data_IF_417927600541
#
_entry.id   IF_417927600541
#
_cell.length_a   1.000
_cell.length_b   1.000
_cell.length_c   1.000
_cell.angle_alpha   90.00
_cell.angle_beta   90.00
_cell.angle_gamma   90.00
#
_symmetry.space_group_name_H-M   'P 1'
#
loop_
_entity.id
_entity.type
_entity.pdbx_description
1 polymer ?
#
# COMPACT_ATOMS: atom_id res chain seq x y z
N UNK A 1 6.43 -23.20 -13.33
CA UNK A 1 5.33 -22.10 -14.22
C UNK A 1 5.02 -20.51 -13.47
N UNK A 2 5.81 -20.10 -13.67
CA UNK A 2 5.34 -18.24 -13.09
C UNK A 2 6.58 -17.68 -14.09
N UNK A 3 6.06 -16.67 -14.75
CA UNK A 3 5.98 -14.87 -15.41
C UNK A 3 7.82 -15.09 -16.01
N UNK A 4 7.52 -15.44 -17.04
CA UNK A 4 8.23 -14.54 -17.95
C UNK A 4 7.16 -13.94 -19.44
N UNK A 5 7.03 -12.51 -18.76
CA UNK A 5 5.65 -12.10 -19.85
C UNK A 5 5.93 -10.53 -19.28
N UNK A 6 7.12 -9.78 -19.41
CA UNK A 6 6.74 -8.19 -19.53
C UNK A 6 8.75 -7.98 -20.04
N UNK A 7 9.18 -7.80 -21.02
CA UNK A 7 9.78 -7.11 -21.59
C UNK A 7 9.85 -7.01 -22.96
N UNK A 8 9.32 -6.16 -23.10
CA UNK A 8 9.02 -5.61 -24.58
C UNK A 8 9.43 -4.36 -24.85
N UNK A 9 10.58 -4.60 -25.29
CA UNK A 9 11.18 -3.51 -25.88
C UNK A 9 10.88 -2.00 -27.04
N UNK A 10 10.92 -1.00 -26.35
CA UNK A 10 10.72 0.20 -27.30
C UNK A 10 12.02 0.34 -28.46
N UNK A 11 11.33 0.32 -29.95
CA UNK A 11 12.08 0.80 -30.61
C UNK A 11 12.96 2.27 -30.75
N UNK A 12 14.19 2.06 -31.03
CA UNK A 12 15.18 3.01 -31.65
C UNK A 12 15.15 2.50 -33.12
N UNK A 13 14.51 3.39 -34.37
CA UNK A 13 14.99 3.65 -35.66
C UNK A 13 16.73 4.04 -35.89
N UNK A 14 17.58 3.47 -36.57
CA UNK A 14 18.46 3.38 -36.64
C UNK A 14 18.40 4.84 -37.94
N UNK A 15 19.25 5.50 -37.88
CA UNK A 15 19.37 6.70 -38.71
C UNK A 15 20.03 6.24 -39.50
N UNK A 16 20.19 5.85 -40.92
CA UNK A 16 21.10 5.64 -42.33
C UNK A 16 21.46 6.84 -42.58
N UNK A 17 22.80 7.30 -42.30
CA UNK A 17 23.66 8.50 -42.80
C UNK A 17 25.09 7.48 -43.65
N UNK A 18 24.62 7.94 -44.90
CA UNK A 18 25.63 7.24 -45.88
C UNK A 18 25.50 7.19 -47.45
N UNK A 19 25.98 9.25 -48.25
CA UNK A 19 26.46 8.97 -49.33
C UNK A 19 25.38 9.70 -50.49
N UNK A 20 25.43 10.90 -50.59
CA UNK A 20 25.83 11.57 -51.72
C UNK A 20 26.09 13.06 -51.78
N UNK A 21 27.34 13.31 -52.55
CA UNK A 21 27.63 14.53 -53.19
C UNK A 21 27.68 15.32 -52.74
N UNK A 22 28.94 15.70 -52.39
CA UNK A 22 29.55 17.13 -51.82
C UNK A 22 30.41 17.02 -53.51
N UNK A 23 30.65 18.39 -54.46
CA UNK A 23 31.20 18.66 -56.05
C UNK A 23 30.99 19.79 -56.00
N UNK A 24 31.97 20.82 -56.14
CA UNK A 24 32.40 22.55 -55.89
C UNK A 24 31.66 22.95 -57.43
N UNK A 25 31.39 23.91 -57.29
CA UNK A 25 31.72 25.24 -57.96
C UNK A 25 31.31 24.81 -58.85
N UNK A 26 30.71 25.71 -60.22
CA UNK A 26 30.82 26.90 -61.35
C UNK A 26 30.06 27.24 -61.37
N UNK A 27 30.36 29.26 -61.87
CA UNK A 27 29.63 30.43 -61.94
C UNK A 27 29.71 29.83 -63.62
N UNK A 28 28.66 30.40 -64.24
CA UNK A 28 28.79 30.97 -65.55
C UNK A 28 27.64 31.07 -65.87
N UNK A 29 26.82 32.29 -66.32
CA UNK A 29 25.85 33.01 -66.71
C UNK A 29 26.46 33.39 -68.53
N UNK A 30 25.53 32.37 -69.17
CA UNK A 30 25.45 32.97 -70.86
C UNK A 30 24.70 31.55 -71.13
N UNK A 31 24.08 31.63 -72.58
CA UNK A 31 22.86 32.77 -73.41
C UNK A 31 22.30 32.55 -74.04
N UNK A 32 21.06 32.87 -74.92
CA UNK A 32 20.44 32.68 -75.44
C UNK A 32 19.51 33.67 -76.00
N UNK A 33 20.09 34.74 -77.08
CA UNK A 33 19.91 34.84 -78.25
C UNK A 33 18.52 35.61 -78.70
N UNK A 34 19.13 36.99 -79.28
CA UNK A 34 18.68 37.55 -80.52
C UNK A 34 17.94 38.66 -80.15
N UNK A 35 18.65 39.73 -81.37
CA UNK A 35 18.31 40.90 -81.04
C UNK A 35 19.14 42.42 -81.71
N UNK A 36 20.00 42.28 -82.86
CA UNK A 36 20.32 43.12 -83.41
C UNK A 36 19.82 44.61 -83.04
N UNK A 37 20.78 45.65 -83.26
CA UNK A 37 20.58 46.80 -83.74
C UNK A 37 20.02 48.12 -82.69
N UNK A 38 20.84 48.66 -81.91
CA UNK A 38 20.69 50.18 -81.83
C UNK A 38 21.30 51.37 -82.21
N UNK A 39 20.61 51.85 -82.83
CA UNK A 39 20.68 53.64 -83.12
C UNK A 39 20.03 54.30 -83.60
N UNK A 40 19.06 54.49 -82.92
CA UNK A 40 18.44 55.95 -83.23
C UNK A 40 18.07 56.97 -81.78
N UNK A 41 19.00 57.90 -82.54
CA UNK A 41 19.16 58.81 -81.14
C UNK A 41 18.04 59.98 -81.86
N UNK A 42 16.69 60.35 -81.29
CA UNK A 42 15.78 61.30 -81.64
C UNK A 42 15.48 61.87 -80.10
N UNK A 43 16.40 62.86 -79.65
CA UNK A 43 15.60 63.60 -79.35
C UNK A 43 14.31 64.76 -79.86
N UNK A 44 13.63 64.33 -79.18
CA UNK A 44 12.29 65.62 -80.02
C UNK A 44 11.83 66.03 -78.74
N UNK A 45 12.49 67.26 -78.40
CA UNK A 45 11.35 68.44 -77.27
C UNK A 45 9.73 68.64 -77.92
N UNK A 46 8.70 68.19 -77.47
CA UNK A 46 7.51 69.04 -77.47
C UNK A 46 6.48 68.97 -76.38
N UNK A 47 6.72 69.67 -75.81
CA UNK A 47 5.68 70.19 -74.76
C UNK A 47 4.30 70.61 -75.10
N UNK A 48 3.28 69.75 -74.62
CA UNK A 48 2.17 69.93 -73.88
C UNK A 48 0.87 68.73 -73.75
N UNK A 49 0.76 68.13 -72.47
CA UNK A 49 0.06 67.58 -72.04
C UNK A 49 0.52 67.51 -70.55
N UNK A 50 -0.75 67.25 -69.50
CA UNK A 50 -0.02 66.74 -68.29
C UNK A 50 0.00 65.44 -68.53
N UNK A 51 1.11 65.05 -68.74
CA UNK A 51 1.40 63.59 -68.82
C UNK A 51 1.90 62.93 -67.77
N UNK A 52 0.51 62.72 -66.89
CA UNK A 52 1.02 61.82 -65.16
C UNK A 52 2.07 60.29 -65.53
N UNK A 53 2.98 59.85 -65.05
CA UNK A 53 3.64 58.89 -65.38
C UNK A 53 1.75 57.34 -65.18
N UNK A 54 2.35 56.99 -66.53
CA UNK A 54 1.55 55.79 -66.65
C UNK A 54 0.93 54.75 -65.21
N UNK A 55 1.26 54.34 -65.13
CA UNK A 55 1.58 53.63 -63.78
C UNK A 55 1.03 54.94 -61.92
N UNK A 56 0.96 56.03 -62.56
CA UNK A 56 0.85 56.64 -61.32
C UNK A 56 -0.67 58.03 -61.43
N UNK A 57 -1.18 57.33 -62.57
CA UNK A 57 -2.19 57.74 -63.12
C UNK A 57 -3.19 58.07 -61.75
N UNK A 58 -3.61 59.27 -61.29
CA UNK A 58 -4.85 59.06 -60.19
C UNK A 58 -5.91 58.72 -60.79
N UNK A 59 -6.83 58.62 -61.75
CA UNK A 59 -8.28 58.21 -62.23
C UNK A 59 -8.17 56.73 -61.57
N UNK A 60 -6.97 55.97 -61.51
CA UNK A 60 -7.20 54.53 -61.26
C UNK A 60 -7.51 54.00 -60.51
N UNK A 61 -6.68 54.97 -59.52
CA UNK A 61 -6.91 54.69 -57.81
C UNK A 61 -8.35 54.13 -57.21
N UNK A 62 -9.27 55.44 -57.51
CA UNK A 62 -10.32 54.74 -57.14
C UNK A 62 -10.89 53.37 -57.39
N UNK A 63 -10.69 52.60 -58.55
CA UNK A 63 -11.13 51.40 -59.28
C UNK A 63 -10.47 50.37 -58.49
N UNK A 64 -8.93 50.62 -58.59
CA UNK A 64 -7.94 49.66 -57.53
C UNK A 64 -8.30 49.51 -56.27
N UNK A 65 -8.62 50.86 -55.50
CA UNK A 65 -9.18 50.99 -53.86
C UNK A 65 -10.22 50.47 -53.82
N UNK A 66 -11.63 50.39 -54.88
CA UNK A 66 -12.48 49.33 -54.60
C UNK A 66 -12.53 47.87 -54.81
N UNK A 67 -11.68 47.69 -55.53
CA UNK A 67 -11.71 46.03 -56.12
C UNK A 67 -10.41 45.22 -54.76
N UNK A 68 -9.96 46.36 -54.19
CA UNK A 68 -8.76 45.79 -53.23
C UNK A 68 -9.87 45.67 -51.90
N UNK A 69 -10.60 46.91 -51.74
CA UNK A 69 -11.80 46.84 -50.74
C UNK A 69 -12.78 45.72 -50.61
N UNK A 70 -13.18 45.17 -52.36
CA UNK A 70 -14.43 43.79 -52.51
C UNK A 70 -13.39 42.61 -51.99
N UNK A 71 -11.79 42.65 -52.61
CA UNK A 71 -11.31 41.16 -52.47
C UNK A 71 -10.86 40.91 -51.05
N UNK A 72 -10.43 42.30 -50.42
CA UNK A 72 -9.91 42.04 -49.10
C UNK A 72 -11.46 41.74 -48.17
N UNK A 73 -12.78 42.39 -48.43
CA UNK A 73 -13.99 42.51 -47.55
C UNK A 73 -14.11 40.94 -48.05
N UNK A 74 -14.22 39.90 -48.94
CA UNK A 74 -14.54 38.69 -49.06
C UNK A 74 -13.38 38.25 -48.41
N UNK A 75 -12.46 38.17 -48.52
CA UNK A 75 -11.03 37.32 -47.69
C UNK A 75 -10.99 37.77 -46.10
N UNK A 76 -11.41 38.60 -46.05
CA UNK A 76 -11.88 38.67 -44.59
C UNK A 76 -12.92 38.38 -43.66
N UNK A 77 -14.44 38.23 -44.97
CA UNK A 77 -15.32 37.12 -44.10
C UNK A 77 -14.96 35.91 -44.19
N UNK A 78 -14.22 35.38 -45.51
CA UNK A 78 -14.46 34.10 -45.44
C UNK A 78 -13.01 33.79 -44.56
N UNK A 79 -11.96 34.16 -43.81
CA UNK A 79 -11.32 33.97 -42.87
C UNK A 79 -11.97 34.11 -41.27
N UNK A 80 -13.06 35.06 -41.48
CA UNK A 80 -13.51 35.55 -40.26
C UNK A 80 -14.92 33.91 -39.74
N UNK A 81 -15.39 33.70 -40.67
CA UNK A 81 -16.47 32.84 -40.91
C UNK A 81 -15.39 31.39 -40.83
N UNK A 82 -14.58 30.87 -41.58
CA UNK A 82 -14.19 29.59 -41.65
C UNK A 82 -13.12 29.64 -40.71
N UNK A 83 -11.62 30.28 -41.08
CA UNK A 83 -10.23 29.89 -40.42
C UNK A 83 -10.49 30.37 -38.74
N UNK A 84 -10.64 31.43 -38.04
CA UNK A 84 -11.06 31.17 -36.66
C UNK A 84 -11.78 30.53 -36.14
N UNK A 85 -13.39 30.01 -36.50
CA UNK A 85 -14.09 29.28 -35.68
C UNK A 85 -13.34 27.63 -36.31
N UNK A 86 -12.28 27.26 -36.88
CA UNK A 86 -11.23 26.24 -36.91
C UNK A 86 -10.26 26.25 -36.06
N UNK A 87 -9.97 27.47 -35.88
CA UNK A 87 -8.69 27.32 -34.90
C UNK A 87 -9.78 27.44 -33.22
N UNK A 88 -10.59 28.37 -32.93
CA UNK A 88 -11.05 28.27 -32.12
C UNK A 88 -12.00 26.84 -31.39
N UNK A 89 -12.18 25.91 -32.77
CA UNK A 89 -12.32 24.56 -32.42
C UNK A 89 -11.13 23.36 -31.89
N UNK A 90 -10.32 23.88 -32.21
CA UNK A 90 -8.96 23.21 -31.79
C UNK A 90 -8.60 23.64 -30.70
N UNK A 91 -8.47 24.72 -30.07
CA UNK A 91 -8.24 25.70 -28.88
C UNK A 91 -9.02 24.97 -27.70
N UNK A 92 -10.44 24.75 -27.93
CA UNK A 92 -11.69 24.17 -27.24
C UNK A 92 -11.25 22.96 -26.78
N UNK A 93 -10.99 22.31 -28.06
CA UNK A 93 -11.18 20.71 -28.29
C UNK A 93 -9.96 20.13 -27.27
N UNK A 94 -8.57 20.72 -27.59
CA UNK A 94 -7.44 20.85 -26.45
C UNK A 94 -7.52 21.60 -24.93
N UNK A 95 -8.62 22.43 -24.57
CA UNK A 95 -8.72 22.51 -23.44
C UNK A 95 -9.45 21.20 -22.54
N UNK A 96 -10.73 21.22 -23.30
CA UNK A 96 -11.66 19.76 -22.64
C UNK A 96 -10.50 18.36 -22.73
N UNK A 97 -9.68 18.10 -23.41
CA UNK A 97 -8.93 16.77 -22.72
C UNK A 97 -8.18 17.16 -21.85
N UNK A 98 -7.00 18.64 -22.17
CA UNK A 98 -7.10 19.06 -20.71
C UNK A 98 -7.22 18.43 -19.62
N UNK A 99 -8.64 19.44 -19.27
CA UNK A 99 -9.75 19.35 -18.04
C UNK A 99 -10.61 18.02 -18.31
N UNK A 100 -10.17 17.01 -18.80
CA UNK A 100 -10.82 15.95 -18.59
C UNK A 100 -10.12 14.88 -18.17
N UNK A 101 -8.52 15.30 -18.36
CA UNK A 101 -7.07 14.76 -18.34
C UNK A 101 -7.01 14.95 -16.59
N UNK A 102 -6.65 16.14 -16.48
CA UNK A 102 -7.22 16.66 -14.90
C UNK A 102 -8.04 16.07 -14.05
N UNK A 103 -9.15 16.35 -14.64
CA UNK A 103 -10.12 15.41 -13.80
C UNK A 103 -10.60 14.27 -13.44
N UNK A 104 -9.53 13.55 -14.39
CA UNK A 104 -9.34 11.62 -14.30
C UNK A 104 -8.06 11.71 -13.28
N UNK A 105 -7.02 12.36 -13.29
CA UNK A 105 -5.37 12.44 -12.60
C UNK A 105 -6.15 12.83 -11.14
N UNK A 106 -7.46 14.22 -11.01
CA UNK A 106 -8.01 14.40 -9.61
C UNK A 106 -8.85 13.39 -8.90
N UNK A 107 -9.52 12.74 -9.66
CA UNK A 107 -10.40 11.27 -9.52
C UNK A 107 -9.95 10.36 -8.89
N UNK A 108 -8.17 9.50 -9.89
CA UNK A 108 -7.74 8.59 -9.52
C UNK A 108 -6.96 9.01 -8.02
N UNK A 109 -6.25 10.22 -7.85
CA UNK A 109 -5.75 10.58 -6.51
C UNK A 109 -6.88 10.68 -5.60
N UNK A 110 -8.08 11.15 -6.28
CA UNK A 110 -8.69 10.51 -4.37
C UNK A 110 -9.05 9.09 -4.15
N UNK A 111 -9.30 8.57 -4.83
CA UNK A 111 -9.59 7.34 -5.16
C UNK A 111 -8.30 6.73 -4.14
N UNK A 112 -7.24 6.40 -4.79
CA UNK A 112 -5.95 6.34 -3.86
C UNK A 112 -5.69 6.36 -2.80
N UNK A 113 -5.98 8.25 -2.26
CA UNK A 113 -5.70 8.58 -1.03
C UNK A 113 -7.18 7.90 0.09
N UNK A 114 -8.04 7.60 -0.88
CA UNK A 114 -9.08 6.95 -0.18
C UNK A 114 -8.86 5.59 0.59
N UNK A 115 -8.74 4.61 -0.70
CA UNK A 115 -7.86 3.52 -0.97
C UNK A 115 -6.69 3.10 0.68
N UNK A 116 -5.73 4.54 0.81
CA UNK A 116 -4.81 4.28 1.88
C UNK A 116 -5.28 4.46 3.13
N UNK A 117 -6.65 5.49 3.26
CA UNK A 117 -7.09 5.65 4.49
C UNK A 117 -7.73 4.57 4.92
N UNK A 118 -8.27 3.81 3.85
CA UNK A 118 -8.87 2.16 4.40
C UNK A 118 -8.33 1.35 4.64
N UNK A 119 -7.50 1.10 3.92
CA UNK A 119 -5.89 0.43 4.48
C UNK A 119 -5.26 0.68 5.84
N UNK A 120 -5.20 1.79 5.89
CA UNK A 120 -4.58 2.41 7.06
C UNK A 120 -5.38 2.49 8.82
N UNK A 121 -6.64 2.58 8.43
CA UNK A 121 -7.81 2.30 9.16
C UNK A 121 -7.85 0.69 9.49
N UNK A 122 -8.32 0.49 8.28
CA UNK A 122 -8.07 -1.78 8.34
C UNK A 122 -6.86 -1.92 9.47
N UNK A 123 -5.47 -1.56 9.34
CA UNK A 123 -4.70 -2.03 9.69
C UNK A 123 -4.37 -1.80 11.17
N UNK A 124 -4.44 -0.26 11.21
CA UNK A 124 -5.37 0.02 12.76
C UNK A 124 -6.55 -1.06 13.93
N UNK A 125 -7.15 -1.17 12.84
CA UNK A 125 -8.59 -2.19 13.85
C UNK A 125 -7.80 -3.04 13.65
N UNK A 126 -6.81 -3.69 12.91
CA UNK A 126 -6.62 -5.30 13.07
C UNK A 126 -5.61 -5.48 14.00
N UNK A 127 -4.51 -4.74 14.57
CA UNK A 127 -3.67 -4.22 15.38
C UNK A 127 -4.72 -3.60 16.88
N UNK A 128 -5.31 -3.20 16.80
CA UNK A 128 -6.50 -3.48 18.18
C UNK A 128 -7.15 -4.50 18.75
N UNK A 129 -7.26 -4.99 17.60
CA UNK A 129 -7.88 -6.32 17.54
C UNK A 129 -7.55 -7.53 18.19
N UNK A 130 -6.21 -7.41 17.58
CA UNK A 130 -5.23 -8.69 17.58
C UNK A 130 -4.79 -7.82 19.38
N UNK A 131 -4.12 -7.00 19.82
CA UNK A 131 -3.75 -6.32 21.15
C UNK A 131 -4.68 -7.24 22.10
N UNK A 132 -6.46 -6.62 21.49
CA UNK A 132 -7.48 -7.25 22.28
C UNK A 132 -7.98 -8.34 22.89
N UNK A 133 -7.68 -9.54 21.72
CA UNK A 133 -7.51 -10.82 21.80
C UNK A 133 -6.70 -11.02 22.44
N UNK A 134 -5.28 -10.75 22.92
CA UNK A 134 -3.97 -11.37 23.34
C UNK A 134 -4.31 -10.82 24.92
N UNK A 135 -4.74 -9.26 25.08
CA UNK A 135 -4.69 -9.36 26.33
C UNK A 135 -6.03 -10.19 27.27
N UNK A 136 -7.35 -10.17 26.56
CA UNK A 136 -8.43 -11.29 26.91
C UNK A 136 -7.95 -12.64 26.81
N UNK A 137 -6.80 -13.14 26.27
CA UNK A 137 -6.47 -14.84 26.38
C UNK A 137 -5.62 -14.57 27.65
N UNK A 138 -4.81 -13.81 27.71
CA UNK A 138 -3.76 -13.57 29.38
C UNK A 138 -4.64 -13.26 30.36
N UNK A 139 -5.94 -12.73 30.33
CA UNK A 139 -6.74 -12.94 31.28
C UNK A 139 -7.09 -14.05 31.70
N UNK A 140 -7.79 -14.71 30.52
CA UNK A 140 -8.54 -16.11 30.85
C UNK A 140 -7.32 -17.02 30.85
N UNK A 141 -6.48 -17.05 30.53
CA UNK A 141 -5.48 -18.01 31.23
C UNK A 141 -5.18 -17.79 32.58
N UNK A 142 -4.97 -16.53 32.97
CA UNK A 142 -4.52 -16.31 34.34
C UNK A 142 -5.67 -16.92 35.18
N UNK A 143 -6.81 -16.33 34.99
CA UNK A 143 -8.00 -16.99 35.68
C UNK A 143 -7.89 -18.22 35.51
N UNK A 144 -7.77 -19.30 34.83
CA UNK A 144 -7.96 -20.92 34.31
C UNK A 144 -7.04 -20.95 35.65
N UNK A 145 -5.52 -20.84 34.92
CA UNK A 145 -4.57 -21.03 35.97
C UNK A 145 -4.71 -20.89 37.49
N UNK A 146 -5.48 -19.35 38.07
CA UNK A 146 -6.05 -19.68 39.19
C UNK A 146 -6.79 -20.40 39.70
N UNK A 147 -7.80 -20.60 39.02
CA UNK A 147 -8.80 -22.02 39.35
C UNK A 147 -8.05 -23.05 39.38
N UNK A 148 -7.39 -23.65 38.62
CA UNK A 148 -6.60 -24.83 38.87
C UNK A 148 -5.85 -24.95 39.74
N UNK A 149 -5.29 -23.88 39.74
CA UNK A 149 -3.78 -24.22 41.04
C UNK A 149 -4.59 -23.62 42.60
N UNK A 150 -6.04 -23.31 42.76
CA UNK A 150 -6.38 -23.36 43.85
C UNK A 150 -7.18 -24.73 44.18
N UNK A 151 -7.85 -25.78 43.22
CA UNK A 151 -8.39 -26.76 42.85
C UNK A 151 -7.32 -27.88 43.64
N UNK A 152 -6.11 -27.82 42.76
CA UNK A 152 -4.85 -28.19 43.06
C UNK A 152 -4.82 -28.78 44.53
N UNK A 153 -4.27 -27.24 45.29
CA UNK A 153 -3.83 -26.65 46.63
C UNK A 153 -4.92 -27.38 47.75
N UNK A 154 -6.08 -27.41 47.24
CA UNK A 154 -7.29 -27.91 48.20
C UNK A 154 -7.16 -29.40 47.44
N UNK A 155 -7.22 -30.80 47.08
CA UNK A 155 -7.38 -31.52 46.91
C UNK A 155 -5.85 -32.12 47.56
N UNK A 156 -4.88 -31.14 46.95
CA UNK A 156 -3.56 -31.83 48.11
C UNK A 156 -3.62 -31.57 50.02
N UNK A 157 -4.32 -30.59 50.10
CA UNK A 157 -4.60 -30.60 51.28
C UNK A 157 -5.47 -31.60 52.14
N UNK A 158 -6.79 -31.73 51.19
CA UNK A 158 -7.23 -33.09 51.23
C UNK A 158 -6.60 -34.41 51.99
N UNK A 159 -5.18 -34.59 50.94
CA UNK A 159 -4.85 -35.76 50.92
C UNK A 159 -3.68 -36.08 51.52
N UNK A 160 -3.11 -34.74 52.37
CA UNK A 160 -2.30 -34.24 53.23
C UNK A 160 -3.23 -35.06 54.86
N UNK A 161 -4.10 -34.19 54.65
CA UNK A 161 -5.30 -34.43 56.39
C UNK A 161 -5.42 -35.60 56.18
N UNK A 162 -5.92 -36.44 55.16
CA UNK A 162 -6.32 -38.00 54.87
C UNK A 162 -5.10 -38.85 55.36
N UNK A 163 -3.60 -38.65 55.17
CA UNK A 163 -2.79 -39.31 55.20
C UNK A 163 -2.39 -38.91 56.71
N UNK A 164 -2.25 -38.13 57.21
CA UNK A 164 -2.03 -37.42 58.64
C UNK A 164 -2.93 -38.45 59.38
N UNK A 165 -4.42 -38.67 59.33
CA UNK A 165 -5.32 -39.37 59.84
C UNK A 165 -5.03 -40.47 59.74
N UNK A 166 -4.38 -41.51 58.58
CA UNK A 166 -4.19 -42.53 58.19
C UNK A 166 -3.15 -42.61 59.22
N UNK A 167 -1.76 -42.16 59.48
CA UNK A 167 -0.76 -42.52 60.27
C UNK A 167 -1.27 -42.08 61.64
N UNK A 168 -1.87 -41.57 62.29
CA UNK A 168 -2.20 -41.48 63.67
C UNK A 168 -3.18 -42.38 64.01
N UNK A 169 -3.92 -42.87 62.80
CA UNK A 169 -5.01 -44.73 63.05
C UNK A 169 -3.75 -45.37 62.87
N UNK A 170 -2.74 -45.60 62.10
CA UNK A 170 -1.81 -46.73 62.35
C UNK A 170 -0.73 -46.29 63.83
N UNK A 171 -0.46 -45.32 63.91
CA UNK A 171 0.03 -45.51 64.93
C UNK A 171 -0.39 -45.82 66.38
N UNK A 172 -1.67 -45.49 66.17
CA UNK A 172 -2.59 -45.88 67.61
C UNK A 172 -2.80 -47.49 67.83
N UNK A 173 -2.96 -48.24 66.46
CA UNK A 173 -3.18 -49.26 66.49
C UNK A 173 -1.90 -50.18 66.69
N UNK A 174 -0.99 -49.56 66.79
CA UNK A 174 0.51 -50.10 66.74
C UNK A 174 0.88 -50.23 68.25
N UNK A 175 0.99 -49.15 68.32
CA UNK A 175 0.96 -48.70 70.30
C UNK A 175 -0.24 -49.76 71.33
N UNK A 176 -1.42 -49.69 70.66
CA UNK A 176 -2.14 -51.23 71.40
C UNK A 176 -1.94 -52.31 71.16
N UNK A 177 -1.09 -53.00 69.72
CA UNK A 177 -0.55 -54.42 69.57
C UNK A 177 0.72 -54.61 70.42
N UNK A 178 1.63 -52.85 70.57
CA UNK A 178 2.43 -53.49 71.51
C UNK A 178 2.72 -53.43 73.37
N UNK A 179 1.14 -52.97 74.06
CA UNK A 179 0.65 -52.99 74.70
C UNK A 179 0.01 -54.29 75.29
N UNK A 180 -0.19 -54.60 73.96
CA UNK A 180 -0.93 -56.38 74.10
C UNK A 180 0.01 -57.60 74.58
N UNK A 181 1.23 -57.20 73.21
CA UNK A 181 2.66 -58.25 73.40
C UNK A 181 2.92 -57.52 74.98
N UNK A 182 3.04 -56.98 75.24
CA UNK A 182 3.43 -56.59 77.06
C UNK A 182 2.77 -57.43 77.42
N UNK A 183 1.19 -56.80 78.35
CA UNK A 183 0.62 -57.67 79.01
C UNK A 183 0.71 -59.25 78.40
N UNK A 184 0.82 -60.14 77.57
CA UNK A 184 0.71 -61.39 76.92
C UNK A 184 2.33 -61.75 77.79
N UNK A 185 3.56 -60.82 77.55
CA UNK A 185 4.93 -61.06 77.89
C UNK A 185 5.18 -61.35 79.21
N UNK A 186 4.16 -60.75 80.25
CA UNK A 186 4.22 -60.20 81.62
C UNK A 186 3.49 -61.26 82.19
N UNK A 187 2.69 -61.70 81.30
CA UNK A 187 1.61 -62.38 82.18
C UNK A 187 2.72 -64.03 82.02
N UNK A 188 2.70 -64.29 81.39
CA UNK A 188 3.95 -65.41 80.97
C UNK A 188 5.03 -65.78 81.56
N UNK A 189 5.60 -64.90 81.96
CA UNK A 189 6.92 -64.59 82.62
C UNK A 189 5.93 -64.82 84.26
N UNK A 190 5.21 -64.17 84.66
CA UNK A 190 4.77 -63.84 85.81
C UNK A 190 4.12 -65.54 86.36
N UNK A 191 3.34 -65.71 84.94
CA UNK A 191 2.92 -67.53 85.48
C UNK A 191 4.10 -68.50 85.74
N UNK A 192 4.94 -68.29 84.78
CA UNK A 192 6.16 -69.27 85.50
C UNK A 192 6.64 -69.05 87.07
N UNK A 193 6.83 -67.91 87.26
CA UNK A 193 7.52 -67.68 88.87
C UNK A 193 6.19 -68.25 90.18
N UNK A 194 4.73 -67.59 89.50
CA UNK A 194 4.15 -67.81 91.03
C UNK A 194 2.83 -68.07 90.69
N UNK A 195 2.22 -68.86 89.57
CA UNK A 195 1.15 -69.85 89.10
C UNK A 195 0.36 -69.26 88.22
N UNK A 196 -0.81 -69.68 88.11
CA UNK A 196 -2.09 -68.98 87.14
C UNK A 196 -2.39 -67.92 87.70
N UNK A 197 -2.05 -66.39 87.07
CA UNK A 197 -2.28 -64.80 87.12
C UNK A 197 -3.47 -64.82 86.50
N UNK A 198 -4.51 -64.17 86.60
CA UNK A 198 -5.49 -63.78 85.74
C UNK A 198 -4.84 -62.71 84.91
N UNK A 199 -5.89 -62.55 83.59
CA UNK A 199 -5.33 -61.82 82.33
C UNK A 199 -5.76 -60.30 82.51
N UNK A 200 -6.81 -60.06 83.60
CA UNK A 200 -7.24 -58.68 84.26
C UNK A 200 -6.60 -57.84 85.10
N UNK A 201 -5.50 -58.40 86.08
CA UNK A 201 -4.81 -58.03 86.45
C UNK A 201 -3.35 -57.61 86.12
N UNK A 202 -2.97 -58.37 85.05
CA UNK A 202 -1.79 -57.77 84.64
C UNK A 202 -1.75 -57.16 83.24
N UNK A 203 -3.13 -57.21 82.87
CA UNK A 203 -3.59 -56.02 82.38
C UNK A 203 -3.28 -54.37 83.27
N UNK A 204 -4.33 -54.69 83.76
CA UNK A 204 -4.60 -53.31 85.22
C UNK A 204 -2.93 -52.70 85.48
N UNK A 205 -1.88 -53.93 85.94
CA UNK A 205 -0.68 -53.55 85.94
C UNK A 205 0.27 -52.88 85.47
N UNK A 206 0.16 -53.30 83.90
CA UNK A 206 0.97 -52.69 82.68
C UNK A 206 0.86 -51.38 82.36
N UNK A 207 -1.01 -51.41 82.47
CA UNK A 207 -1.60 -49.98 82.04
C UNK A 207 -0.91 -48.75 83.66
N UNK A 208 -0.61 -49.30 84.66
CA UNK A 208 -0.81 -48.28 85.80
C UNK A 208 0.85 -48.03 85.49
N UNK A 209 2.17 -48.60 85.07
CA UNK A 209 3.29 -48.15 84.88
C UNK A 209 3.50 -46.99 83.79
N UNK A 210 2.25 -47.23 82.47
CA UNK A 210 2.67 -46.34 81.35
C UNK A 210 1.93 -44.90 81.87
N UNK A 211 1.12 -44.64 82.83
CA UNK A 211 0.38 -43.50 82.83
C UNK A 211 1.53 -42.46 83.70
#
# INVERSE_FOLDING_TARGET
MVTQAYAQEAEIPAEANGNEAAGAADAAHAVVAQGDLSADTQATTEAHGSDVFPPFDPATFPSQLLWLAITFGALYLLMSKVALPRIGGILENRKGLIDADLAAADADRQKTDAAIASYEKALAEAKAKAQGIAAETREAIQADLAAKRNAAESDLSAKVSAAEARIAKTKAEALTHVDEIAAETAQAVVGQIVGDVSADSVRAAVAKVKG
#
